data_IF_364333915450
#
_entry.id   IF_364333915450
#
_cell.length_a   1.000
_cell.length_b   1.000
_cell.length_c   1.000
_cell.angle_alpha   90.00
_cell.angle_beta   90.00
_cell.angle_gamma   90.00
#
_symmetry.space_group_name_H-M   'P 1'
#
loop_
_entity.id
_entity.type
_entity.pdbx_description
1 polymer ?
#
# COMPACT_ATOMS: atom_id res chain seq x y z
N UNK A 1 -40.05 -7.98 8.11
CA UNK A 1 -38.90 -6.79 8.30
C UNK A 1 -38.26 -6.08 7.75
N UNK A 2 -37.89 -4.95 8.09
CA UNK A 2 -36.65 -3.65 6.55
C UNK A 2 -35.41 -4.37 7.06
N UNK A 3 -35.06 -4.93 5.86
CA UNK A 3 -33.88 -5.15 5.24
C UNK A 3 -32.79 -4.16 5.58
N UNK A 4 -32.96 -2.66 5.51
CA UNK A 4 -32.39 -1.31 5.48
C UNK A 4 -32.78 -0.74 6.56
N UNK A 5 -31.75 0.05 6.67
CA UNK A 5 -31.42 0.88 7.97
C UNK A 5 -30.79 2.16 7.39
N UNK A 6 -31.75 3.42 7.74
CA UNK A 6 -30.94 4.51 7.11
C UNK A 6 -30.48 5.35 8.83
N UNK A 7 -29.32 5.59 8.34
CA UNK A 7 -28.20 5.63 9.35
C UNK A 7 -28.19 7.01 9.19
N UNK A 8 -28.06 7.56 10.28
CA UNK A 8 -28.41 9.66 11.02
C UNK A 8 -27.12 9.88 11.46
N UNK A 9 -26.07 9.32 11.52
CA UNK A 9 -24.66 9.69 12.53
C UNK A 9 -24.84 9.62 13.71
N UNK A 10 -25.34 8.78 14.19
CA UNK A 10 -25.66 8.54 15.98
C UNK A 10 -24.17 7.62 16.09
N UNK A 11 -23.44 7.49 17.31
CA UNK A 11 -22.17 6.75 18.04
C UNK A 11 -22.76 5.93 18.24
N UNK A 12 -23.95 5.14 18.70
CA UNK A 12 -24.27 4.03 19.04
C UNK A 12 -25.69 3.48 18.10
N UNK A 13 -25.51 3.45 16.87
CA UNK A 13 -26.84 3.05 16.18
C UNK A 13 -27.64 1.33 16.43
N UNK A 14 -28.59 1.50 17.10
CA UNK A 14 -29.16 0.61 17.21
C UNK A 14 -30.50 0.22 15.99
N UNK A 15 -29.71 -0.64 15.60
CA UNK A 15 -30.32 -2.01 14.50
C UNK A 15 -31.48 -2.00 14.67
N UNK A 16 -32.73 -2.03 13.88
CA UNK A 16 -33.96 -2.92 14.08
C UNK A 16 -33.78 -4.66 13.55
N UNK A 17 -34.57 -5.55 13.96
CA UNK A 17 -34.14 -6.28 14.04
C UNK A 17 -34.38 -7.06 12.07
N UNK A 18 -33.42 -8.04 12.72
CA UNK A 18 -33.53 -8.07 10.51
C UNK A 18 -32.54 -7.08 9.51
N UNK A 19 -32.04 -6.15 10.10
CA UNK A 19 -31.33 -5.55 9.19
C UNK A 19 -30.24 -5.56 8.63
N UNK A 20 -29.76 -6.09 7.37
CA UNK A 20 -28.71 -6.04 7.02
C UNK A 20 -27.53 -5.07 6.06
N UNK A 21 -28.47 -4.36 5.40
CA UNK A 21 -27.93 -2.99 4.85
C UNK A 21 -28.30 -1.80 5.81
N UNK A 22 -26.81 -0.89 5.79
CA UNK A 22 -27.17 0.42 5.99
C UNK A 22 -26.55 1.28 4.98
N UNK A 23 -27.38 2.75 4.70
CA UNK A 23 -27.72 3.46 4.09
C UNK A 23 -27.25 4.63 4.87
N UNK A 24 -26.17 5.41 4.23
CA UNK A 24 -25.76 6.53 5.48
C UNK A 24 -26.46 7.85 4.83
N UNK A 25 -27.10 8.54 5.41
CA UNK A 25 -28.11 10.00 5.08
C UNK A 25 -27.28 10.94 4.56
N UNK A 26 -27.21 11.50 3.68
CA UNK A 26 -26.67 12.62 3.15
C UNK A 26 -26.20 14.10 4.09
N UNK A 27 -27.41 13.84 5.28
CA UNK A 27 -26.72 15.03 6.01
C UNK A 27 -25.11 14.42 7.34
N UNK A 28 -24.95 13.38 6.94
CA UNK A 28 -24.01 12.44 7.59
C UNK A 28 -22.34 12.93 7.03
N UNK A 29 -22.04 13.79 7.56
CA UNK A 29 -20.23 14.03 7.00
C UNK A 29 -19.29 12.92 7.40
N UNK A 30 -19.49 12.66 8.44
CA UNK A 30 -18.86 11.49 9.61
C UNK A 30 -19.10 10.15 10.28
N UNK A 31 -18.68 9.38 9.69
CA UNK A 31 -19.10 8.09 10.75
C UNK A 31 -18.51 8.08 11.52
N UNK A 32 -18.87 7.74 13.20
CA UNK A 32 -18.29 8.28 14.19
C UNK A 32 -17.27 6.96 14.56
N UNK A 33 -16.39 7.04 15.21
CA UNK A 33 -15.71 5.77 15.97
C UNK A 33 -16.38 4.74 16.69
N UNK A 34 -16.30 3.66 16.59
CA UNK A 34 -17.40 2.68 16.72
C UNK A 34 -18.88 2.19 17.00
N UNK A 35 -18.95 2.74 16.06
CA UNK A 35 -20.55 3.65 15.37
C UNK A 35 -21.43 2.27 15.16
N UNK A 36 -20.93 1.05 14.27
CA UNK A 36 -21.33 -0.26 14.28
C UNK A 36 -20.09 -1.44 14.54
N UNK A 37 -19.00 -1.23 15.65
CA UNK A 37 -18.38 -2.17 16.15
C UNK A 37 -18.79 -3.53 16.72
N UNK A 38 -18.49 -4.73 16.10
CA UNK A 38 -18.54 -6.07 16.61
C UNK A 38 -20.26 -6.19 15.98
N UNK A 39 -20.42 -5.54 15.35
CA UNK A 39 -22.02 -5.75 14.22
C UNK A 39 -21.97 -7.21 13.52
N UNK A 40 -22.75 -8.04 13.84
CA UNK A 40 -22.75 -9.78 12.96
C UNK A 40 -23.98 -9.63 12.32
N UNK A 41 -24.36 -8.64 11.55
CA UNK A 41 -25.62 -8.48 11.29
C UNK A 41 -25.80 -7.95 9.53
N UNK A 42 -25.11 -6.92 9.90
CA UNK A 42 -24.80 -5.68 8.22
C UNK A 42 -23.93 -7.09 7.15
N UNK A 43 -24.30 -6.61 6.42
CA UNK A 43 -24.12 -6.88 5.37
C UNK A 43 -23.44 -5.87 3.68
N UNK A 44 -24.18 -5.15 4.08
CA UNK A 44 -23.63 -4.05 2.85
C UNK A 44 -24.63 -2.39 3.34
N UNK A 45 -22.90 -1.91 3.66
CA UNK A 45 -23.03 0.07 3.22
C UNK A 45 -22.56 0.40 2.58
N UNK A 46 -24.06 1.55 2.40
CA UNK A 46 -23.96 2.14 1.38
C UNK A 46 -23.92 3.71 1.92
N UNK A 47 -22.26 4.64 1.37
CA UNK A 47 -22.48 5.68 1.86
C UNK A 47 -22.72 6.98 0.80
N UNK A 48 -23.88 7.75 1.65
CA UNK A 48 -23.62 9.19 0.58
C UNK A 48 -22.32 9.70 0.36
N UNK A 49 -22.54 10.27 -1.07
CA UNK A 49 -21.09 11.54 -1.51
C UNK A 49 -20.50 12.36 -0.48
N UNK A 50 -21.63 12.60 0.47
CA UNK A 50 -20.98 13.59 1.73
C UNK A 50 -20.25 12.80 2.44
N UNK A 51 -20.59 11.89 2.82
CA UNK A 51 -19.34 11.25 3.65
C UNK A 51 -18.05 11.02 3.73
N UNK A 52 -17.50 12.00 4.18
CA UNK A 52 -16.10 11.88 4.18
C UNK A 52 -14.67 11.36 4.59
N UNK A 53 -15.24 10.62 6.30
CA UNK A 53 -14.64 10.19 7.23
C UNK A 53 -15.27 9.41 7.60
N UNK A 54 -14.50 8.05 7.60
CA UNK A 54 -15.20 6.79 8.28
C UNK A 54 -14.11 6.51 9.89
N UNK A 55 -14.71 6.43 10.50
CA UNK A 55 -13.80 6.78 12.13
C UNK A 55 -13.46 5.06 12.44
N UNK A 56 -12.32 5.60 13.91
CA UNK A 56 -11.65 4.18 13.97
C UNK A 56 -12.70 3.56 14.90
N UNK A 57 -12.17 2.05 14.31
CA UNK A 57 -12.84 0.76 15.08
C UNK A 57 -14.49 1.27 14.13
N UNK A 58 -15.06 1.79 13.63
CA UNK A 58 -16.16 2.21 13.21
C UNK A 58 -16.84 1.19 12.91
N UNK A 59 -16.17 0.00 12.12
CA UNK A 59 -16.98 -1.19 11.54
C UNK A 59 -15.91 -2.38 11.98
N UNK A 60 -15.01 -2.48 13.59
CA UNK A 60 -14.44 -3.56 13.81
C UNK A 60 -15.08 -4.79 14.06
N UNK A 61 -14.69 -5.61 13.60
CA UNK A 61 -14.92 -6.97 13.09
C UNK A 61 -16.40 -7.14 12.94
N UNK A 62 -16.57 -6.32 12.21
CA UNK A 62 -18.36 -6.92 10.94
C UNK A 62 -18.30 -8.02 10.47
N UNK A 63 -18.18 -9.16 10.89
CA UNK A 63 -17.79 -10.46 10.23
C UNK A 63 -18.78 -10.73 9.31
N UNK A 64 -19.72 -10.03 9.25
CA UNK A 64 -20.46 -10.37 8.35
C UNK A 64 -20.60 -9.47 6.88
N UNK A 65 -20.28 -8.54 7.18
CA UNK A 65 -20.03 -7.18 6.41
C UNK A 65 -19.17 -7.65 4.78
N UNK A 66 -20.17 -7.49 3.77
CA UNK A 66 -19.70 -7.97 2.40
C UNK A 66 -19.46 -7.02 1.71
N UNK A 67 -20.15 -5.92 1.44
CA UNK A 67 -19.41 -4.35 0.19
C UNK A 67 -19.73 -3.50 1.09
N UNK A 68 -18.86 -2.81 1.02
CA UNK A 68 -19.09 -1.09 1.37
C UNK A 68 -19.02 0.01 -0.18
N UNK A 69 -19.31 0.77 0.22
CA UNK A 69 -19.75 1.58 -0.78
C UNK A 69 -19.45 3.09 -0.11
N UNK A 70 -18.14 3.83 -0.61
CA UNK A 70 -18.45 5.20 -0.42
C UNK A 70 -17.06 6.17 -1.07
N UNK A 71 -18.21 6.12 -2.05
CA UNK A 71 -17.62 7.33 -3.35
C UNK A 71 -17.18 8.54 -2.90
N UNK A 72 -17.27 9.16 -1.63
CA UNK A 72 -17.52 10.30 -1.30
C UNK A 72 -16.13 10.58 0.03
N UNK A 73 -15.85 9.04 0.72
CA UNK A 73 -14.60 9.51 1.78
C UNK A 73 -13.29 9.43 1.34
N UNK A 74 -12.95 10.61 2.05
CA UNK A 74 -11.35 10.92 2.15
C UNK A 74 -10.63 10.07 3.22
N UNK A 75 -10.87 9.43 4.48
CA UNK A 75 -10.13 8.89 5.33
C UNK A 75 -10.85 7.99 5.59
N UNK A 76 -9.68 7.04 5.94
CA UNK A 76 -10.75 5.92 6.71
C UNK A 76 -9.52 6.00 7.79
N UNK A 77 -10.04 5.88 9.22
CA UNK A 77 -9.12 5.65 10.18
C UNK A 77 -8.90 4.89 11.21
N UNK A 78 -7.90 5.19 11.99
CA UNK A 78 -7.54 3.28 12.57
C UNK A 78 -8.51 2.48 12.75
N UNK A 79 -8.25 1.25 12.18
CA UNK A 79 -8.93 -0.31 12.72
C UNK A 79 -10.13 0.08 12.13
N UNK A 80 -10.59 1.30 11.60
CA UNK A 80 -12.01 1.06 10.90
C UNK A 80 -12.83 -0.02 10.36
N UNK A 81 -12.13 -0.86 9.63
CA UNK A 81 -12.70 -1.99 9.30
C UNK A 81 -11.95 -3.65 9.93
N UNK A 82 -11.17 -3.23 10.63
CA UNK A 82 -10.11 -4.40 11.34
C UNK A 82 -11.00 -5.67 11.29
N UNK A 83 -10.44 -6.96 10.95
CA UNK A 83 -10.77 -8.44 10.56
C UNK A 83 -12.49 -8.11 10.53
N UNK A 84 -12.64 -6.87 9.68
CA UNK A 84 -13.91 -7.69 8.55
C UNK A 84 -13.67 -8.64 7.72
N UNK A 85 -13.54 -10.18 7.80
CA UNK A 85 -13.30 -10.93 7.60
C UNK A 85 -14.16 -11.57 6.02
N UNK A 86 -15.22 -11.14 6.11
CA UNK A 86 -15.97 -11.33 4.64
C UNK A 86 -15.94 -10.56 3.86
N UNK A 87 -15.18 -9.16 4.47
CA UNK A 87 -15.22 -8.24 3.04
C UNK A 87 -14.07 -8.35 2.19
N UNK A 88 -15.16 -8.37 0.80
CA UNK A 88 -14.83 -8.90 -0.45
C UNK A 88 -14.99 -7.81 -1.43
N UNK A 89 -15.42 -6.39 -1.29
CA UNK A 89 -15.64 -5.56 -2.30
C UNK A 89 -15.54 -3.96 -1.39
N UNK A 90 -15.01 -3.21 -1.79
CA UNK A 90 -14.96 -1.70 -1.39
C UNK A 90 -14.74 -0.87 -2.53
N UNK A 91 -15.49 -0.07 -2.87
CA UNK A 91 -15.79 1.27 -3.67
C UNK A 91 -15.43 2.42 -3.13
N UNK A 92 -14.09 3.09 -3.07
CA UNK A 92 -13.56 4.06 -2.89
C UNK A 92 -12.73 5.36 -3.28
N UNK A 93 -13.63 5.93 -4.36
CA UNK A 93 -13.14 6.80 -5.19
C UNK A 93 -12.24 7.90 -4.94
N UNK A 94 -12.62 8.18 -4.04
CA UNK A 94 -11.87 9.69 -3.10
C UNK A 94 -10.96 9.87 -2.12
N UNK A 95 -10.79 8.23 -1.95
CA UNK A 95 -9.89 8.04 -0.72
C UNK A 95 -8.50 8.36 -0.88
N UNK A 96 -7.98 9.09 0.41
CA UNK A 96 -6.77 9.75 0.18
C UNK A 96 -5.46 9.76 0.88
N UNK A 97 -6.40 8.71 2.61
CA UNK A 97 -5.69 8.68 3.60
C UNK A 97 -6.38 7.20 4.29
N UNK A 98 -5.33 6.28 4.17
CA UNK A 98 -5.77 5.19 4.94
C UNK A 98 -4.59 4.76 6.35
N UNK A 99 -5.51 5.09 7.50
CA UNK A 99 -4.74 4.66 8.67
C UNK A 99 -4.31 3.57 9.28
N UNK A 100 -3.46 3.33 10.24
CA UNK A 100 -2.82 2.08 10.64
C UNK A 100 -3.94 0.81 10.85
N UNK A 101 -3.78 0.18 10.46
CA UNK A 101 -4.56 -1.55 10.24
C UNK A 101 -6.18 -0.93 9.70
N UNK A 102 -6.35 -0.13 9.27
CA UNK A 102 -7.55 0.34 8.67
C UNK A 102 -8.61 -0.73 8.02
N UNK A 103 -7.67 -1.83 7.17
CA UNK A 103 -8.56 -3.30 6.42
C UNK A 103 -7.74 -4.21 7.30
N UNK A 104 -6.65 -4.48 8.61
CA UNK A 104 -5.92 -5.48 8.40
C UNK A 104 -6.82 -6.94 9.01
N UNK A 105 -6.48 -7.71 8.12
CA UNK A 105 -7.36 -9.10 8.84
C UNK A 105 -8.98 -8.81 7.54
N UNK A 106 -8.99 -8.44 6.37
CA UNK A 106 -9.79 -8.44 5.60
C UNK A 106 -9.33 -9.41 4.62
N UNK A 107 -9.48 -10.67 5.14
CA UNK A 107 -9.01 -11.85 4.17
C UNK A 107 -10.01 -12.54 2.96
N UNK A 108 -11.19 -11.69 2.97
CA UNK A 108 -11.85 -11.60 1.62
C UNK A 108 -11.68 -10.61 0.73
N UNK A 109 -11.05 -9.61 1.11
CA UNK A 109 -10.75 -8.71 0.39
C UNK A 109 -9.76 -9.06 -1.00
N UNK A 110 -10.63 -9.09 -2.08
CA UNK A 110 -9.42 -9.31 -3.14
C UNK A 110 -9.38 -8.54 -4.53
N UNK A 111 -9.48 -7.38 -4.21
CA UNK A 111 -8.87 -6.20 -5.02
C UNK A 111 -9.96 -5.07 -4.50
N UNK A 112 -9.48 -4.04 -3.73
CA UNK A 112 -9.56 -2.42 -3.61
C UNK A 112 -9.02 -1.60 -4.71
N UNK A 113 -9.90 -0.85 -5.46
CA UNK A 113 -9.27 0.41 -6.29
C UNK A 113 -9.49 1.90 -5.40
N UNK A 114 -8.17 1.94 -5.47
CA UNK A 114 -7.26 2.97 -4.51
C UNK A 114 -6.90 3.92 -5.23
N UNK A 115 -7.75 4.58 -6.58
CA UNK A 115 -6.97 5.51 -7.61
C UNK A 115 -6.67 7.18 -6.81
N UNK A 116 -7.41 7.21 -5.75
CA UNK A 116 -6.35 8.62 -5.28
C UNK A 116 -5.88 8.68 -4.44
N UNK A 117 -5.64 7.58 -3.52
CA UNK A 117 -4.97 6.85 -2.00
C UNK A 117 -3.20 7.37 -2.16
N UNK A 118 -3.10 8.54 -1.24
CA UNK A 118 -1.69 9.01 -1.17
C UNK A 118 -1.10 8.56 0.10
N UNK A 119 -1.91 7.89 0.81
CA UNK A 119 -1.51 7.43 1.93
C UNK A 119 -1.41 6.21 2.65
N UNK A 120 -0.67 5.31 2.72
CA UNK A 120 -1.57 3.64 3.32
C UNK A 120 -0.62 3.59 4.37
N UNK A 121 -0.99 3.62 5.73
CA UNK A 121 0.05 4.27 6.86
C UNK A 121 0.17 1.64 7.33
N UNK A 122 0.36 1.96 8.27
CA UNK A 122 1.11 0.50 8.64
C UNK A 122 0.16 -0.72 8.92
N UNK A 123 0.29 -1.88 9.00
CA UNK A 123 -0.42 -2.97 8.63
C UNK A 123 -2.08 -2.51 8.17
N UNK A 124 -1.93 -1.49 7.33
CA UNK A 124 -3.51 -0.96 6.82
C UNK A 124 -4.12 -2.28 5.94
N UNK A 125 -3.13 -3.30 5.32
CA UNK A 125 -4.03 -4.26 4.35
C UNK A 125 -3.20 -5.34 4.82
N UNK A 126 -2.46 -5.66 6.19
CA UNK A 126 -2.17 -7.01 6.48
C UNK A 126 -3.06 -8.07 6.23
N UNK A 127 -2.93 -9.08 5.86
CA UNK A 127 -3.70 -10.26 5.73
C UNK A 127 -4.91 -9.84 4.60
N UNK A 128 -4.92 -9.38 3.75
CA UNK A 128 -5.70 -8.87 2.40
C UNK A 128 -5.27 -9.27 0.87
N UNK A 129 -5.69 -9.37 -0.02
CA UNK A 129 -5.60 -9.73 -1.43
C UNK A 129 -5.78 -8.22 -1.91
N UNK A 130 -5.17 -7.00 -1.87
CA UNK A 130 -5.39 -5.99 -2.36
C UNK A 130 -5.16 -5.60 -3.61
N UNK A 131 -5.48 -4.55 -4.54
CA UNK A 131 -4.64 -3.86 -5.57
C UNK A 131 -3.98 -2.49 -5.31
N UNK A 132 -2.70 -2.10 -5.50
CA UNK A 132 -1.80 -1.29 -4.78
C UNK A 132 -1.35 -0.13 -5.85
N UNK A 133 -2.09 -0.32 -7.13
CA UNK A 133 -1.49 0.61 -8.46
C UNK A 133 -0.93 1.99 -8.15
N UNK A 134 -1.87 2.25 -7.30
CA UNK A 134 -2.18 3.45 -7.11
C UNK A 134 -1.69 4.67 -5.49
N UNK A 135 -0.96 3.69 -4.71
CA UNK A 135 -0.53 4.36 -3.31
C UNK A 135 0.39 4.91 -3.56
N UNK A 136 1.02 6.19 -2.83
CA UNK A 136 2.01 7.08 -3.08
C UNK A 136 3.17 6.95 -1.46
N UNK A 137 2.60 6.80 -0.55
CA UNK A 137 3.91 5.96 0.72
C UNK A 137 2.77 4.32 1.00
N UNK A 138 3.59 3.79 1.57
CA UNK A 138 3.60 2.35 1.53
C UNK A 138 4.13 2.06 3.08
N UNK A 139 3.34 2.20 4.34
CA UNK A 139 3.81 2.07 5.66
C UNK A 139 4.23 0.70 5.97
N UNK A 140 4.84 0.65 7.17
CA UNK A 140 5.57 -0.69 7.26
C UNK A 140 4.52 -1.86 7.54
N UNK A 141 4.89 -3.09 7.49
CA UNK A 141 3.63 -3.99 7.20
C UNK A 141 2.64 -3.80 6.64
N UNK A 142 2.37 -2.84 5.71
CA UNK A 142 1.12 -2.49 5.10
C UNK A 142 0.25 -3.87 4.09
N UNK A 143 1.41 -4.25 3.88
CA UNK A 143 0.63 -5.62 3.38
C UNK A 143 1.60 -7.10 3.80
N UNK A 144 1.84 -7.25 5.04
CA UNK A 144 2.02 -8.38 5.59
C UNK A 144 1.42 -9.08 5.37
N UNK A 145 1.74 -10.44 5.16
CA UNK A 145 0.87 -11.98 5.37
C UNK A 145 -0.29 -11.91 3.88
N UNK A 146 -0.54 -11.12 3.17
CA UNK A 146 -1.13 -10.44 2.20
C UNK A 146 -0.66 -12.02 1.17
N UNK A 147 -0.93 -13.51 1.39
CA UNK A 147 -0.67 -14.64 0.66
C UNK A 147 -0.84 -15.00 -0.16
N UNK A 148 -2.04 -14.31 -1.41
CA UNK A 148 -2.30 -14.56 -2.11
C UNK A 148 -2.44 -13.62 -3.05
N UNK A 149 -1.88 -12.27 -2.24
CA UNK A 149 -0.99 -11.42 -3.56
C UNK A 149 0.16 -11.57 -4.25
N UNK A 150 -0.37 -11.93 -5.75
CA UNK A 150 0.67 -12.39 -7.39
C UNK A 150 1.25 -11.72 -7.59
N UNK A 151 0.93 -10.20 -7.09
CA UNK A 151 1.57 -8.92 -8.10
C UNK A 151 1.04 -7.66 -7.45
N UNK A 152 1.81 -6.85 -7.76
CA UNK A 152 1.34 -5.21 -7.10
C UNK A 152 2.29 -4.71 -8.69
N UNK A 153 1.71 -3.15 -9.02
CA UNK A 153 2.13 -2.11 -10.20
C UNK A 153 1.95 -1.37 -9.21
N UNK A 154 2.87 -0.38 -9.26
CA UNK A 154 2.79 0.72 -8.48
C UNK A 154 3.16 1.94 -9.87
N UNK A 155 2.43 2.75 -9.53
CA UNK A 155 2.72 4.02 -10.75
C UNK A 155 3.98 4.90 -10.53
N UNK A 156 4.22 6.03 -11.22
CA UNK A 156 4.64 7.24 -10.99
C UNK A 156 4.95 7.67 -9.78
N UNK A 157 4.16 7.77 -9.11
CA UNK A 157 3.57 8.44 -8.05
C UNK A 157 4.08 7.88 -6.85
N UNK A 158 4.41 7.31 -6.87
CA UNK A 158 5.09 6.35 -5.42
C UNK A 158 6.15 7.24 -5.23
N UNK A 159 6.12 7.64 -3.90
CA UNK A 159 7.26 8.22 -3.35
C UNK A 159 8.15 7.15 -2.34
N UNK A 160 7.40 6.37 -1.19
CA UNK A 160 8.31 5.46 -0.71
C UNK A 160 7.81 4.38 -0.34
N UNK A 161 8.65 3.41 0.47
CA UNK A 161 7.99 2.12 0.61
C UNK A 161 8.69 1.82 2.06
N UNK A 162 8.03 1.42 3.15
CA UNK A 162 9.03 1.32 4.46
C UNK A 162 9.19 -0.12 4.39
N UNK A 163 10.15 -0.51 5.69
CA UNK A 163 10.23 -1.91 6.39
C UNK A 163 9.12 -2.87 6.07
N UNK A 164 9.33 -3.84 5.70
CA UNK A 164 8.23 -5.31 5.83
C UNK A 164 6.96 -5.14 5.50
N UNK A 165 6.96 -4.07 4.26
CA UNK A 165 5.75 -3.49 3.45
C UNK A 165 5.02 -5.00 2.74
N UNK A 166 5.38 -6.19 2.58
CA UNK A 166 5.22 -7.48 1.89
C UNK A 166 5.86 -8.26 2.94
N UNK A 167 5.93 -7.89 4.22
CA UNK A 167 6.52 -9.47 4.74
C UNK A 167 5.98 -10.87 4.77
N UNK A 168 5.95 -11.50 4.48
CA UNK A 168 5.34 -13.18 4.53
C UNK A 168 4.58 -13.35 3.06
N UNK A 169 4.31 -12.63 2.22
CA UNK A 169 3.64 -12.19 1.17
C UNK A 169 4.02 -13.94 0.14
N UNK A 170 4.01 -14.82 0.62
CA UNK A 170 4.49 -16.03 0.19
C UNK A 170 4.38 -16.25 -1.62
N UNK A 171 3.04 -15.58 -2.07
CA UNK A 171 2.60 -15.84 -3.43
C UNK A 171 2.94 -14.83 -4.55
N UNK A 172 3.75 -14.27 -3.82
CA UNK A 172 4.35 -12.80 -4.64
C UNK A 172 5.05 -13.14 -5.79
N UNK A 173 4.72 -13.15 -6.84
CA UNK A 173 5.68 -13.77 -8.10
C UNK A 173 6.18 -12.05 -8.46
N UNK A 174 5.78 -11.18 -8.94
CA UNK A 174 6.24 -9.93 -9.61
C UNK A 174 5.70 -8.87 -8.54
N UNK A 175 6.29 -8.24 -8.39
CA UNK A 175 5.78 -6.37 -8.53
C UNK A 175 6.77 -5.23 -9.06
N UNK A 176 6.44 -4.52 -9.53
CA UNK A 176 6.45 -3.49 -10.88
C UNK A 176 6.83 -1.82 -9.50
N UNK A 177 7.77 -0.89 -9.55
CA UNK A 177 7.73 0.16 -9.16
C UNK A 177 8.83 0.92 -9.84
N UNK A 178 8.66 2.52 -9.18
CA UNK A 178 9.53 3.73 -10.69
C UNK A 178 10.64 3.22 -9.63
N UNK A 179 11.70 4.06 -10.09
CA UNK A 179 13.11 3.81 -9.90
C UNK A 179 13.47 5.59 -9.33
N UNK A 180 13.47 5.52 -8.03
CA UNK A 180 13.24 7.37 -7.16
C UNK A 180 14.44 7.00 -5.99
N UNK A 181 15.33 7.80 -6.23
CA UNK A 181 16.31 8.13 -4.87
C UNK A 181 15.21 8.37 -3.55
N UNK A 182 15.76 7.30 -2.53
CA UNK A 182 14.94 7.53 -1.03
C UNK A 182 13.51 6.84 -1.19
N UNK A 183 13.30 5.93 -1.54
CA UNK A 183 12.15 5.37 -2.13
C UNK A 183 12.12 3.91 -0.88
N UNK A 184 13.24 3.54 -0.62
CA UNK A 184 13.11 2.54 0.35
C UNK A 184 13.77 3.42 1.67
N UNK A 185 13.12 3.18 2.96
CA UNK A 185 13.45 3.69 4.09
C UNK A 185 14.15 2.82 4.66
N UNK A 186 14.07 1.87 4.90
CA UNK A 186 15.01 0.38 5.61
C UNK A 186 14.67 -1.22 4.62
N UNK A 187 15.58 -2.18 5.27
CA UNK A 187 15.48 -3.69 4.86
C UNK A 187 14.66 -3.88 5.29
N UNK A 188 14.26 -5.57 4.58
CA UNK A 188 13.53 -6.54 4.67
C UNK A 188 12.05 -6.18 4.12
N UNK A 189 11.96 -5.49 2.81
CA UNK A 189 10.66 -4.83 1.88
C UNK A 189 10.17 -6.32 1.87
N UNK A 190 10.80 -7.47 1.07
CA UNK A 190 9.95 -8.37 0.54
C UNK A 190 10.55 -9.64 1.35
N UNK A 191 10.62 -9.38 2.98
CA UNK A 191 10.93 -10.58 3.48
C UNK A 191 9.68 -11.93 3.97
N UNK A 192 10.57 -12.84 3.77
CA UNK A 192 9.21 -14.08 2.97
C UNK A 192 7.99 -14.12 1.81
N UNK A 193 9.15 -13.65 0.93
CA UNK A 193 8.19 -13.36 -0.48
C UNK A 193 9.15 -14.48 -1.38
N UNK A 194 8.82 -15.72 -1.03
CA UNK A 194 9.75 -16.69 -1.85
C UNK A 194 9.03 -17.33 -2.90
N UNK A 195 8.08 -16.34 -3.52
CA UNK A 195 7.79 -17.31 -5.01
C UNK A 195 8.12 -15.83 -6.03
N UNK A 196 8.69 -14.84 -4.77
CA UNK A 196 8.81 -13.36 -6.18
C UNK A 196 10.28 -13.78 -7.33
N UNK A 197 9.82 -13.73 -8.37
CA UNK A 197 10.60 -14.08 -9.27
C UNK A 197 11.01 -12.51 -10.40
N UNK A 198 10.18 -11.86 -10.54
CA UNK A 198 10.37 -10.37 -10.77
C UNK A 198 10.40 -9.32 -10.50
N UNK A 199 11.16 -8.33 -10.22
CA UNK A 199 10.88 -6.79 -10.07
C UNK A 199 11.16 -5.66 -10.77
N UNK A 200 10.67 -5.14 -11.74
CA UNK A 200 9.82 -4.68 -12.82
C UNK A 200 10.92 -3.04 -12.16
N UNK A 201 11.53 -2.25 -12.82
CA UNK A 201 11.86 -0.72 -12.34
C UNK A 201 11.12 0.05 -13.91
N UNK A 202 10.59 0.81 -13.38
CA UNK A 202 9.95 1.46 -14.58
C UNK A 202 10.09 3.38 -14.25
N UNK A 203 11.02 3.85 -15.18
CA UNK A 203 10.74 5.04 -14.82
C UNK A 203 11.51 5.75 -13.76
N UNK A 204 12.52 6.41 -13.55
CA UNK A 204 13.27 7.48 -12.94
C UNK A 204 14.54 8.01 -13.40
N UNK A 205 14.51 9.05 -12.89
CA UNK A 205 15.97 9.50 -13.00
C UNK A 205 17.28 8.97 -12.60
N UNK A 206 17.95 8.59 -13.22
CA UNK A 206 19.43 8.22 -12.97
C UNK A 206 20.00 8.41 -11.50
N UNK A 207 19.89 6.68 -10.70
CA UNK A 207 19.86 6.75 -9.25
C UNK A 207 21.62 7.46 -9.42
N UNK A 208 22.12 7.95 -8.36
CA UNK A 208 23.51 7.80 -7.48
C UNK A 208 23.47 6.92 -7.44
N UNK A 209 24.21 5.98 -8.05
CA UNK A 209 24.60 4.53 -7.79
C UNK A 209 24.74 4.03 -6.63
N UNK A 210 25.26 4.40 -5.21
CA UNK A 210 25.86 3.83 -4.06
C UNK A 210 24.56 2.70 -2.91
N UNK A 211 23.70 3.86 -2.90
CA UNK A 211 22.23 3.45 -1.77
C UNK A 211 21.39 2.31 -1.82
N UNK A 212 20.48 2.49 -3.38
CA UNK A 212 19.81 1.67 -3.54
C UNK A 212 19.49 0.15 -3.84
N UNK A 213 21.37 -0.13 -4.26
CA UNK A 213 21.58 -1.36 -4.61
C UNK A 213 21.75 -2.44 -3.26
N UNK A 214 21.97 -1.71 -2.44
CA UNK A 214 22.27 -2.66 -0.94
C UNK A 214 21.21 -3.04 -0.54
N UNK A 215 20.08 -2.35 -0.60
CA UNK A 215 19.09 -2.45 0.09
C UNK A 215 18.46 -3.54 -0.51
N UNK A 216 18.27 -3.81 -1.71
CA UNK A 216 18.04 -5.30 -2.56
C UNK A 216 19.13 -6.45 -2.41
N UNK A 217 20.08 -6.27 -1.39
CA UNK A 217 21.37 -7.46 -1.07
C UNK A 217 20.68 -8.20 0.38
N UNK A 218 19.91 -9.38 -0.24
CA UNK A 218 19.95 -10.45 0.63
C UNK A 218 21.17 -11.64 -0.03
N UNK A 219 21.92 -11.99 -0.08
CA UNK A 219 23.00 -12.79 -0.27
C UNK A 219 22.01 -13.66 -1.41
N UNK A 220 21.51 -14.50 -1.30
CA UNK A 220 21.01 -15.50 -2.73
C UNK A 220 20.31 -14.93 -3.75
N UNK A 221 20.18 -13.41 -3.90
CA UNK A 221 19.56 -12.70 -5.44
C UNK A 221 21.18 -11.91 -5.71
N UNK A 222 22.21 -11.81 -5.14
CA UNK A 222 23.34 -10.91 -5.54
C UNK A 222 23.81 -11.60 -6.64
N UNK A 223 23.93 -13.16 -7.35
CA UNK A 223 24.38 -13.25 -8.49
C UNK A 223 23.61 -12.86 -9.53
N UNK A 224 22.02 -13.26 -10.15
CA UNK A 224 21.71 -13.52 -10.83
C UNK A 224 21.18 -11.61 -10.85
N UNK A 225 21.63 -10.91 -10.19
CA UNK A 225 21.25 -9.05 -10.32
C UNK A 225 22.93 -9.18 -11.06
N UNK A 226 23.70 -9.56 -10.51
CA UNK A 226 25.44 -9.24 -11.13
C UNK A 226 25.25 -9.28 -12.71
N UNK A 227 24.46 -11.08 -12.97
CA UNK A 227 24.20 -11.16 -14.62
C UNK A 227 23.97 -10.26 -15.13
N UNK A 228 22.66 -9.65 -14.91
CA UNK A 228 21.74 -8.60 -15.26
C UNK A 228 22.91 -7.34 -15.49
N UNK A 229 23.30 -7.08 -14.06
CA UNK A 229 23.88 -5.91 -14.27
C UNK A 229 25.06 -5.21 -15.18
N UNK A 230 25.86 -6.85 -15.55
CA UNK A 230 26.74 -7.04 -16.46
C UNK A 230 26.31 -6.71 -17.51
N UNK A 231 25.28 -7.23 -17.66
CA UNK A 231 24.28 -7.34 -19.36
C UNK A 231 24.15 -5.69 -19.61
N UNK A 232 23.61 -5.21 -19.10
CA UNK A 232 23.12 -3.68 -19.03
C UNK A 232 24.28 -2.92 -19.46
N UNK A 233 26.00 -3.60 -18.47
CA UNK A 233 27.21 -2.79 -18.96
C UNK A 233 27.76 -2.65 -20.13
N UNK A 234 27.03 -3.92 -20.71
CA UNK A 234 27.53 -4.14 -22.17
C UNK A 234 26.68 -3.55 -23.12
N UNK A 235 25.67 -3.15 -22.84
CA UNK A 235 24.88 -2.53 -23.65
C UNK A 235 24.88 -0.53 -23.79
N UNK A 236 26.28 -0.40 -22.54
CA UNK A 236 25.73 1.05 -22.45
C UNK A 236 27.26 1.45 -22.00
N UNK A 237 28.47 1.32 -22.80
CA UNK A 237 29.81 0.88 -22.28
C UNK A 237 30.04 2.62 -21.56
N UNK A 238 29.40 3.53 -21.44
CA UNK A 238 30.24 5.08 -21.10
C UNK A 238 29.42 5.25 -20.03
N UNK A 239 28.85 4.66 -19.19
CA UNK A 239 28.37 4.67 -17.50
C UNK A 239 29.14 4.39 -16.57
N UNK A 240 30.27 4.52 -15.65
CA UNK A 240 30.93 4.09 -14.98
C UNK A 240 30.28 3.54 -13.56
N UNK A 241 29.89 2.32 -14.11
CA UNK A 241 29.33 1.89 -12.50
C UNK A 241 31.03 0.72 -12.54
N UNK A 242 31.78 1.51 -11.36
CA UNK A 242 33.18 0.92 -11.64
C UNK A 242 33.60 1.17 -10.30
N UNK A 243 33.83 0.10 -9.39
CA UNK A 243 34.48 0.03 -8.15
C UNK A 243 36.36 0.33 -8.81
N UNK A 244 36.61 1.16 -8.22
CA UNK A 244 37.87 1.53 -8.15
C UNK A 244 38.21 1.59 -7.16
N UNK A 245 38.93 0.59 -6.52
CA UNK A 245 39.84 0.69 -5.07
C UNK A 245 40.71 2.32 -4.87
N UNK A 246 40.14 2.88 -4.47
CA UNK A 246 41.47 4.49 -4.49
C UNK A 246 41.16 4.55 -2.64
N UNK A 247 42.50 4.07 -2.09
CA UNK A 247 43.20 4.14 -1.16
C UNK A 247 42.67 5.99 -0.90
N UNK A 248 42.62 6.36 0.32
CA UNK A 248 42.14 7.79 0.92
C UNK A 248 43.91 8.79 0.87
N UNK A 249 43.64 8.81 -0.25
CA UNK A 249 44.66 10.17 -0.46
C UNK A 249 44.61 10.52 -1.97
N UNK A 250 44.12 12.32 -2.31
CA UNK A 250 44.21 13.02 -3.30
C UNK A 250 43.26 12.87 -4.42
N UNK A 251 41.98 13.61 -4.07
CA UNK A 251 40.61 13.73 -4.97
C UNK A 251 40.60 15.17 -5.20
N UNK A 252 41.93 16.00 -4.44
CA UNK A 252 41.01 17.25 -4.17
C UNK A 252 41.61 18.16 -5.73
N UNK A 253 42.28 17.92 -6.62
CA UNK A 253 42.33 18.82 -7.52
C UNK A 253 41.50 18.59 -9.14
N UNK A 254 41.22 17.92 -9.17
CA UNK A 254 40.47 17.67 -10.71
C UNK A 254 39.14 18.27 -10.30
N UNK A 255 38.48 18.65 -10.10
CA UNK A 255 37.45 19.31 -9.81
C UNK A 255 36.77 20.69 -10.01
N UNK A 256 38.12 21.58 -11.17
CA UNK A 256 38.03 22.91 -11.22
C UNK A 256 38.16 23.08 -12.83
N UNK A 257 38.06 21.87 -13.70
CA UNK A 257 38.49 21.86 -15.22
C UNK A 257 37.19 21.88 -16.07
N UNK A 258 36.14 21.57 -15.84
CA UNK A 258 34.47 21.39 -16.26
C UNK A 258 33.55 22.34 -15.75
N UNK A 259 33.82 23.94 -16.46
CA UNK A 259 32.86 24.77 -16.38
C UNK A 259 33.67 25.52 -17.32
N UNK A 260 33.50 25.97 -18.86
CA UNK A 260 32.44 26.10 -19.69
C UNK A 260 32.96 25.89 -21.34
N UNK A 261 31.53 25.70 -21.90
CA UNK A 261 31.42 25.02 -23.36
C UNK A 261 31.61 26.75 -23.97
N UNK A 262 32.56 26.99 -24.62
CA UNK A 262 32.03 28.42 -25.71
C UNK A 262 30.52 27.65 -27.25
#
# INVERSE_FOLDING_TARGET
MAEEFIYMGEPNPVLPPGAIRVIVDESVNIIPAYAFKWNRTIVELICHVGVKKVGGWAFDRCSSLRRVIMPGVEVVEEDAFFSCTALSYVECDKLEKIEEGAFCFCSSLRSINLPSAKIVEGMAFSECEADLSSAKIVGEYAFAHCEALKGAIFGDKLETIKSWAFDNCYSLEQITIPLKDGMFDHDNIFQGCEELKRVVLVGGEILQVNIAIAAFLMEKWRKDMNDVIDSINQILPDTPAGYEDYDDDDVGEKAFAIREPE
#
